data_IF_976613923492
#
_entry.id   IF_976613923492
#
_cell.length_a   1.000
_cell.length_b   1.000
_cell.length_c   1.000
_cell.angle_alpha   90.00
_cell.angle_beta   90.00
_cell.angle_gamma   90.00
#
_symmetry.space_group_name_H-M   'P 1'
#
loop_
_entity.id
_entity.type
_entity.pdbx_description
1 polymer ?
#
# COMPACT_ATOMS: atom_id res chain seq x y z
N UNK A 1 8.37 -7.16 -0.78
CA UNK A 1 8.93 -6.10 -0.31
C UNK A 1 8.69 -4.61 -1.03
N UNK A 2 9.14 -3.59 -0.64
CA UNK A 2 8.32 -2.18 -1.40
C UNK A 2 9.98 -1.60 -1.87
N UNK A 3 10.31 -1.23 -3.10
CA UNK A 3 11.01 -0.66 -4.15
C UNK A 3 10.75 0.97 -4.26
N UNK A 4 11.36 2.22 -3.70
CA UNK A 4 11.43 3.33 -4.44
C UNK A 4 12.52 3.47 -5.18
N UNK A 5 12.64 3.60 -6.69
CA UNK A 5 13.50 3.75 -7.53
C UNK A 5 14.61 5.05 -6.82
N UNK A 6 15.69 4.83 -6.97
CA UNK A 6 16.60 5.57 -6.27
C UNK A 6 16.87 6.04 -4.86
N UNK A 7 15.87 5.48 -3.98
CA UNK A 7 15.79 6.00 -2.82
C UNK A 7 16.14 4.54 -1.78
N UNK A 8 15.72 3.71 -2.00
CA UNK A 8 15.87 2.38 -1.32
C UNK A 8 14.55 1.58 -1.34
N UNK A 9 14.88 0.55 -0.58
CA UNK A 9 13.73 -0.70 -0.10
C UNK A 9 13.07 -0.47 1.20
N UNK A 10 11.98 -0.46 1.42
CA UNK A 10 10.80 -0.74 2.53
C UNK A 10 10.53 -2.40 2.76
N UNK A 11 11.10 -2.79 3.88
CA UNK A 11 10.21 -4.17 3.95
C UNK A 11 8.88 -4.28 4.41
N UNK A 12 8.26 -5.25 3.48
CA UNK A 12 6.67 -5.49 4.34
C UNK A 12 6.11 -6.37 3.78
N UNK A 13 5.26 -6.75 4.78
CA UNK A 13 4.75 -8.37 5.10
C UNK A 13 2.75 -8.18 4.45
N UNK A 14 2.69 -9.01 3.37
CA UNK A 14 1.27 -8.98 3.01
C UNK A 14 0.61 -10.16 4.12
N UNK A 15 -0.44 -9.77 4.72
CA UNK A 15 -0.89 -10.32 6.00
C UNK A 15 -2.25 -11.25 5.51
N UNK A 16 -2.16 -12.52 4.81
CA UNK A 16 -3.55 -13.15 4.19
C UNK A 16 -4.23 -13.12 5.18
N UNK A 17 -4.62 -13.20 6.15
CA UNK A 17 -5.76 -13.08 6.47
C UNK A 17 -6.83 -11.85 7.03
N UNK A 18 -5.82 -10.96 6.68
CA UNK A 18 -6.88 -9.36 6.71
C UNK A 18 -7.78 -8.94 5.63
N UNK A 19 -7.15 -9.93 4.32
CA UNK A 19 -8.04 -9.80 2.89
C UNK A 19 -8.00 -11.04 1.92
N UNK A 20 -8.05 -11.93 2.04
CA UNK A 20 -7.45 -13.09 1.75
C UNK A 20 -7.82 -13.18 0.28
N UNK A 21 -8.64 -12.85 -0.20
CA UNK A 21 -9.16 -13.07 -1.68
C UNK A 21 -8.57 -11.34 -2.68
N UNK A 22 -7.84 -10.28 -1.56
CA UNK A 22 -7.51 -9.17 -2.05
C UNK A 22 -6.26 -9.45 -1.76
N UNK A 23 -5.19 -10.35 -1.23
CA UNK A 23 -3.90 -10.28 -0.62
C UNK A 23 -3.66 -11.43 -1.48
N UNK A 24 -4.74 -12.23 -1.87
CA UNK A 24 -4.11 -13.41 -2.84
C UNK A 24 -3.99 -12.42 -4.80
N UNK A 25 -4.97 -11.51 -4.60
CA UNK A 25 -4.99 -11.01 -6.29
C UNK A 25 -3.71 -9.95 -6.10
N UNK A 26 -3.52 -9.52 -5.13
CA UNK A 26 -2.46 -8.27 -5.38
C UNK A 26 -0.60 -9.39 -5.44
N UNK A 27 -0.91 -10.37 -5.04
CA UNK A 27 -0.01 -11.47 -4.90
C UNK A 27 0.34 -12.00 -6.25
N UNK A 28 -0.38 -12.17 -7.04
CA UNK A 28 -0.53 -12.75 -8.29
C UNK A 28 -0.51 -12.05 -9.52
N UNK A 29 -0.93 -10.68 -9.29
CA UNK A 29 -0.30 -9.05 -9.66
C UNK A 29 1.56 -8.89 -9.43
N UNK A 30 2.05 -9.68 -9.06
CA UNK A 30 3.64 -9.04 -8.39
C UNK A 30 4.07 -8.70 -9.87
N UNK A 31 5.10 -7.86 -9.99
CA UNK A 31 5.42 -6.84 -9.50
C UNK A 31 3.96 -5.64 -9.81
N UNK A 32 3.86 -4.94 -8.83
CA UNK A 32 2.59 -3.66 -8.99
C UNK A 32 3.89 -2.30 -9.16
N UNK A 33 3.65 -1.45 -10.59
CA UNK A 33 4.48 -0.70 -10.36
C UNK A 33 3.72 0.86 -10.74
N UNK A 34 3.51 1.54 -10.33
CA UNK A 34 3.24 3.00 -10.57
C UNK A 34 4.17 4.35 -9.93
N UNK A 35 3.84 5.46 -10.11
CA UNK A 35 3.78 6.68 -9.87
C UNK A 35 3.18 6.66 -8.74
N UNK A 36 4.26 7.44 -7.58
CA UNK A 36 3.34 7.18 -6.08
C UNK A 36 2.63 8.63 -6.20
N UNK A 37 1.37 8.51 -5.39
CA UNK A 37 0.71 9.83 -5.25
C UNK A 37 0.37 10.13 -3.93
N UNK A 38 0.17 11.39 -2.99
CA UNK A 38 -0.57 11.46 -1.95
C UNK A 38 -1.85 11.41 -1.07
N UNK A 39 -2.11 11.03 -0.65
CA UNK A 39 -3.38 11.77 0.04
C UNK A 39 -3.35 12.50 1.18
N UNK A 40 -3.58 13.72 1.13
CA UNK A 40 -2.96 14.47 2.35
C UNK A 40 -1.56 14.12 2.66
N UNK A 41 -1.86 13.98 4.13
CA UNK A 41 -0.55 13.72 4.69
C UNK A 41 -0.65 12.69 5.41
N UNK A 42 -1.68 11.89 5.25
CA UNK A 42 -1.90 10.50 5.85
C UNK A 42 -0.90 9.47 5.34
N UNK A 43 -1.30 8.91 3.92
CA UNK A 43 -0.83 7.62 2.96
C UNK A 43 -0.15 8.52 1.74
N UNK A 44 0.80 7.37 1.19
CA UNK A 44 0.85 7.58 0.01
C UNK A 44 0.29 5.86 -0.54
N UNK A 45 -0.04 6.31 -2.06
CA UNK A 45 -0.01 4.98 -3.54
C UNK A 45 0.18 5.18 -4.18
N UNK A 46 -0.03 3.67 -4.82
CA UNK A 46 0.14 3.43 -6.00
C UNK A 46 -1.00 3.05 -6.94
N UNK A 47 -1.32 3.46 -8.03
CA UNK A 47 -2.70 2.45 -8.62
C UNK A 47 -2.02 1.54 -9.50
N UNK A 48 -2.78 0.19 -9.24
CA UNK A 48 -2.58 -1.19 -9.27
C UNK A 48 -3.07 -1.64 -10.85
N UNK A 49 -3.88 -1.07 -11.30
CA UNK A 49 -4.53 -1.59 -12.70
C UNK A 49 -5.39 -2.65 -12.07
N UNK A 50 -5.49 -3.50 -10.69
CA UNK A 50 -6.40 -4.40 -10.34
C UNK A 50 -7.89 -3.98 -10.18
N UNK A 51 -8.42 -5.18 -10.41
CA UNK A 51 -9.94 -4.81 -9.81
C UNK A 51 -10.26 -5.57 -9.01
N UNK A 52 -10.71 -4.89 -7.69
CA UNK A 52 -10.77 -5.97 -6.50
C UNK A 52 -11.96 -5.73 -5.29
N UNK A 53 -13.31 -6.38 -5.14
CA UNK A 53 -14.34 -5.70 -4.71
C UNK A 53 -13.95 -5.71 -3.14
N UNK A 54 -14.99 -4.67 -2.51
CA UNK A 54 -14.87 -4.85 -0.74
C UNK A 54 -14.91 -6.38 -0.50
N UNK A 55 -13.58 -6.22 0.65
CA UNK A 55 -13.06 -7.23 1.86
C UNK A 55 -12.79 -6.91 3.05
N UNK A 56 -13.66 -7.15 3.94
CA UNK A 56 -13.14 -6.59 5.42
C UNK A 56 -12.85 -5.07 5.75
N UNK A 57 -13.51 -4.32 5.07
CA UNK A 57 -13.48 -2.99 4.84
C UNK A 57 -13.34 -2.47 6.12
N UNK A 58 -12.21 -1.36 6.44
CA UNK A 58 -11.78 -0.40 7.73
C UNK A 58 -11.51 0.78 7.23
N UNK A 59 -12.13 1.92 8.00
CA UNK A 59 -11.47 3.51 7.10
C UNK A 59 -10.60 3.83 8.88
N UNK A 60 -10.17 2.85 9.68
CA UNK A 60 -9.12 4.05 10.47
C UNK A 60 -8.11 2.86 9.99
N UNK A 61 -6.49 3.66 9.70
CA UNK A 61 -5.68 3.25 9.69
C UNK A 61 -4.62 3.64 10.71
N UNK A 62 -3.44 2.47 10.90
CA UNK A 62 -2.19 2.95 11.71
C UNK A 62 -1.45 3.19 11.12
N UNK A 63 -0.31 4.13 11.55
CA UNK A 63 1.05 4.16 10.86
C UNK A 63 1.54 3.25 10.49
N UNK A 64 2.38 2.80 9.12
CA UNK A 64 3.13 1.68 8.82
C UNK A 64 2.08 0.49 8.21
N UNK A 65 0.41 0.82 8.73
CA UNK A 65 -0.34 -0.31 7.90
C UNK A 65 -0.63 0.01 6.27
N UNK A 66 -1.22 -1.18 5.47
CA UNK A 66 -0.78 -1.29 4.44
C UNK A 66 -2.59 -1.30 3.65
N UNK A 67 -3.18 -0.29 2.95
CA UNK A 67 -4.80 -1.31 2.54
C UNK A 67 -4.73 -1.12 0.76
N UNK A 68 -5.73 -1.48 0.69
CA UNK A 68 -5.99 -1.63 -1.08
C UNK A 68 -7.65 -0.79 -0.67
N UNK A 69 -7.03 0.70 -1.71
CA UNK A 69 -8.55 1.52 -1.84
C UNK A 69 -9.35 0.97 -3.28
N UNK A 70 -10.48 0.16 -3.00
CA UNK A 70 -11.23 -0.55 -4.25
C UNK A 70 -11.48 1.09 -5.07
N UNK A 71 -11.92 1.93 -4.91
CA UNK A 71 -12.17 3.12 -5.39
C UNK A 71 -11.80 3.33 -6.91
N UNK A 72 -10.37 3.13 -6.64
CA UNK A 72 -9.20 3.59 -8.01
C UNK A 72 -8.55 2.42 -7.81
N UNK A 73 -8.42 1.28 -7.36
CA UNK A 73 -7.55 0.14 -7.07
C UNK A 73 -5.89 0.44 -6.92
N UNK A 74 -5.66 0.94 -6.08
CA UNK A 74 -4.73 1.74 -5.15
C UNK A 74 -4.19 0.67 -3.68
N UNK A 75 -2.53 0.21 -3.67
CA UNK A 75 -2.25 0.07 -2.79
C UNK A 75 -1.63 1.60 -1.80
N UNK A 76 -2.08 1.04 -0.73
CA UNK A 76 -1.68 2.45 -0.12
C UNK A 76 -1.03 1.90 1.40
N UNK A 77 0.09 3.03 1.11
CA UNK A 77 0.91 2.71 2.81
C UNK A 77 0.77 4.10 3.87
N UNK A 78 -0.01 3.88 4.81
CA UNK A 78 -0.36 5.04 5.95
C UNK A 78 1.19 5.19 6.36
N UNK A 79 1.51 6.56 6.25
CA UNK A 79 2.58 7.23 6.91
C UNK A 79 2.36 8.10 8.29
N UNK A 80 0.77 8.26 8.64
CA UNK A 80 0.70 8.70 9.63
C UNK A 80 -0.98 7.67 10.11
N UNK A 81 -0.97 7.98 11.53
CA UNK A 81 -2.19 7.51 12.39
C UNK A 81 -3.59 7.97 11.51
N UNK A 82 -4.22 7.20 10.86
CA UNK A 82 -5.88 7.74 10.10
C UNK A 82 -6.68 8.22 10.83
N UNK A 83 -7.25 9.52 10.85
CA UNK A 83 -8.96 9.65 11.26
C UNK A 83 -9.53 8.68 10.39
N UNK A 84 -10.90 8.71 10.54
CA UNK A 84 -12.03 8.03 9.74
C UNK A 84 -11.49 8.58 8.54
N UNK A 85 -11.27 7.37 7.60
CA UNK A 85 -10.83 7.84 5.67
C UNK A 85 -11.97 6.82 5.20
N UNK A 86 -11.75 6.91 3.50
CA UNK A 86 -12.33 5.74 3.01
C UNK A 86 -12.53 4.61 3.16
N UNK A 87 -13.10 3.97 2.86
CA UNK A 87 -12.76 2.46 3.86
C UNK A 87 -12.00 1.47 2.66
N UNK A 88 -11.27 0.71 2.95
CA UNK A 88 -10.58 0.40 2.67
C UNK A 88 -9.88 -1.22 2.85
N UNK A 89 -9.63 -2.32 2.07
CA UNK A 89 -9.19 -3.73 2.67
C UNK A 89 -8.19 -3.94 2.70
N UNK A 90 -7.81 -3.76 4.42
CA UNK A 90 -6.51 -4.29 5.00
C UNK A 90 -5.62 -5.39 4.26
N UNK A 91 -4.09 -4.93 4.10
CA UNK A 91 -3.16 -6.04 3.40
C UNK A 91 -2.12 -6.29 4.08
N UNK A 92 -1.87 -5.89 4.44
CA UNK A 92 -0.29 -5.96 5.83
C UNK A 92 0.21 -4.70 6.21
N UNK A 93 1.73 -4.88 6.64
CA UNK A 93 2.25 -3.92 7.11
C UNK A 93 3.75 -3.61 6.75
N UNK A 94 3.99 -2.69 7.20
CA UNK A 94 5.59 -1.88 6.90
C UNK A 94 6.10 -2.56 7.93
N UNK A 95 7.33 -3.31 7.95
CA UNK A 95 8.33 -3.96 8.28
C UNK A 95 9.30 -2.99 9.21
N UNK A 96 10.13 -2.45 8.29
CA UNK A 96 11.09 -1.85 8.28
C UNK A 96 11.33 -0.43 7.65
N UNK A 97 12.18 0.01 7.37
CA UNK A 97 12.30 1.47 6.68
C UNK A 97 10.94 2.59 6.19
N UNK A 98 10.24 2.30 6.60
CA UNK A 98 9.11 3.35 6.63
C UNK A 98 9.34 4.69 6.17
N UNK A 99 10.33 5.23 7.30
CA UNK A 99 10.71 6.45 6.73
C UNK A 99 11.18 7.04 5.35
N UNK A 100 11.10 6.19 4.28
CA UNK A 100 11.24 6.10 2.78
C UNK A 100 9.90 6.74 2.34
N UNK A 101 8.96 5.84 2.80
CA UNK A 101 7.60 6.43 2.44
C UNK A 101 7.14 7.72 2.78
N UNK A 102 7.86 8.20 4.37
CA UNK A 102 7.72 9.44 4.75
C UNK A 102 7.55 10.64 3.48
N UNK A 103 9.15 10.17 2.88
CA UNK A 103 10.35 11.19 2.48
C UNK A 103 9.98 11.04 1.12
N UNK A 104 9.10 10.22 0.22
CA UNK A 104 8.17 10.46 -1.02
C UNK A 104 8.09 11.62 -1.48
N UNK A 105 7.82 11.82 -2.73
CA UNK A 105 7.00 12.89 -2.97
C UNK A 105 6.38 12.45 -4.55
N UNK A 106 5.28 12.98 -4.66
CA UNK A 106 4.58 12.93 -6.23
C UNK A 106 5.27 12.75 -7.30
N UNK A 107 5.41 11.67 -7.58
CA UNK A 107 5.83 11.82 -9.37
C UNK A 107 7.27 10.35 -9.12
N UNK A 108 8.04 10.11 -7.89
CA UNK A 108 8.61 8.74 -7.33
C UNK A 108 7.92 8.53 -8.28
N UNK A 109 8.95 6.47 -8.33
CA UNK A 109 8.18 5.48 -8.86
C UNK A 109 8.22 4.23 -7.59
N UNK A 110 6.92 3.77 -7.57
CA UNK A 110 7.12 2.67 -6.44
C UNK A 110 6.92 1.55 -6.78
N UNK A 111 7.52 0.48 -6.46
CA UNK A 111 7.18 -1.14 -7.32
C UNK A 111 7.32 -1.67 -6.62
N UNK A 112 6.24 -2.67 -5.90
CA UNK A 112 5.99 -3.84 -4.76
C UNK A 112 5.90 -4.88 -5.32
N UNK A 113 7.19 -5.90 -5.08
CA UNK A 113 7.13 -7.04 -5.63
C UNK A 113 7.37 -8.22 -4.52
N UNK A 114 7.94 -9.15 -4.77
CA UNK A 114 8.42 -10.23 -4.43
C UNK A 114 9.31 -9.98 -3.74
N UNK A 115 9.71 -10.47 -2.19
CA UNK A 115 10.98 -10.36 -1.40
C UNK A 115 12.01 -11.37 -2.70
N UNK A 116 13.45 -11.19 -2.69
CA UNK A 116 13.99 -12.08 -3.82
C UNK A 116 14.55 -12.84 -2.80
#
# INVERSE_FOLDING_TARGET
MIEISNKGVIECEIIRHLSPITTKIILMGLPLKDRIHKLGENLVYIETGLTIGAEKQRSRFKRGEMAYLTSNGSVCIFVKDSAPISAMNPIGVVKSNLHLAESVQTGDVMILRHSS
#
